data_IF_990561744036
#
_entry.id   IF_990561744036
#
_cell.length_a   1.000
_cell.length_b   1.000
_cell.length_c   1.000
_cell.angle_alpha   90.00
_cell.angle_beta   90.00
_cell.angle_gamma   90.00
#
_symmetry.space_group_name_H-M   'P 1'
#
loop_
_entity.id
_entity.type
_entity.pdbx_description
1 polymer ?
#
# COMPACT_ATOMS: atom_id res chain seq x y z
N UNK A 1 35.13 9.28 6.77
CA UNK A 1 34.91 7.59 6.85
C UNK A 1 34.14 6.88 8.19
N UNK A 2 34.50 6.93 9.30
CA UNK A 2 34.26 6.02 10.27
C UNK A 2 32.85 6.36 11.02
N UNK A 3 32.01 7.22 10.56
CA UNK A 3 30.88 7.81 11.44
C UNK A 3 29.97 6.81 10.27
N UNK A 4 30.53 7.04 8.80
CA UNK A 4 29.69 5.93 7.58
C UNK A 4 29.63 4.80 8.06
N UNK A 5 30.81 4.11 8.64
CA UNK A 5 30.68 2.65 8.93
C UNK A 5 30.00 2.42 10.09
N UNK A 6 29.92 3.17 10.95
CA UNK A 6 29.29 2.77 12.33
C UNK A 6 27.45 2.73 12.06
N UNK A 7 27.02 4.14 11.14
CA UNK A 7 25.65 4.18 10.63
C UNK A 7 25.31 2.83 10.12
N UNK A 8 26.40 2.32 9.01
CA UNK A 8 26.06 1.28 8.19
C UNK A 8 25.85 -0.47 9.35
N UNK A 9 26.99 -0.52 10.06
CA UNK A 9 26.57 -1.44 11.14
C UNK A 9 25.96 -1.46 12.00
N UNK A 10 24.82 -0.21 12.46
CA UNK A 10 23.69 -0.33 13.00
C UNK A 10 22.50 0.09 12.25
N UNK A 11 22.53 0.36 10.90
CA UNK A 11 21.68 0.41 10.04
C UNK A 11 20.24 -0.78 10.14
N UNK A 12 20.70 -2.01 9.98
CA UNK A 12 20.12 -3.35 10.05
C UNK A 12 19.40 -3.36 11.56
N UNK A 13 20.00 -3.20 12.61
CA UNK A 13 19.19 -3.18 13.83
C UNK A 13 18.20 -2.16 14.05
N UNK A 14 18.86 -0.96 13.52
CA UNK A 14 17.59 0.03 13.41
C UNK A 14 16.40 -0.35 12.52
N UNK A 15 16.78 -0.85 11.31
CA UNK A 15 15.75 -0.93 10.33
C UNK A 15 14.52 -1.78 10.74
N UNK A 16 15.33 -3.21 11.55
CA UNK A 16 14.66 -3.84 12.36
C UNK A 16 13.72 -3.58 12.96
N UNK A 17 14.44 -2.63 14.34
CA UNK A 17 13.29 -1.79 14.87
C UNK A 17 12.51 -0.89 14.70
N UNK A 18 12.34 -0.37 13.24
CA UNK A 18 11.66 0.52 12.59
C UNK A 18 10.74 -0.28 11.82
N UNK A 19 10.84 -1.15 11.65
CA UNK A 19 9.80 -2.88 10.69
C UNK A 19 8.73 -2.85 11.48
N UNK A 20 9.62 -3.31 12.86
CA UNK A 20 8.73 -3.98 14.34
C UNK A 20 7.44 -3.00 14.41
N UNK A 21 7.40 -1.54 14.20
CA UNK A 21 7.01 -0.55 14.88
C UNK A 21 6.19 0.55 13.65
N UNK A 22 6.51 -0.12 12.43
CA UNK A 22 5.59 0.17 10.90
C UNK A 22 4.37 -0.35 10.91
N UNK A 23 3.54 0.67 10.70
CA UNK A 23 2.07 -0.18 10.30
C UNK A 23 2.24 -0.49 8.72
N UNK A 24 1.46 -1.78 8.28
CA UNK A 24 1.67 -2.70 6.84
C UNK A 24 1.02 -1.65 5.85
N UNK A 25 0.58 -0.49 6.01
CA UNK A 25 0.36 0.37 4.95
C UNK A 25 1.84 1.44 4.82
N UNK A 26 2.38 1.13 5.79
CA UNK A 26 3.60 2.22 5.44
C UNK A 26 4.18 1.43 4.64
N UNK A 27 4.61 0.00 5.41
CA UNK A 27 5.78 -0.92 3.81
C UNK A 27 5.09 -1.09 2.92
N UNK A 28 3.57 -1.14 2.80
CA UNK A 28 3.09 -1.66 1.37
C UNK A 28 3.48 0.06 0.55
N UNK A 29 3.59 1.10 1.04
CA UNK A 29 3.46 2.42 0.08
C UNK A 29 5.43 2.28 0.02
N UNK A 30 6.44 2.36 0.69
CA UNK A 30 7.22 2.10 0.37
C UNK A 30 7.92 0.59 -0.15
N UNK A 31 7.38 -0.08 -0.44
CA UNK A 31 7.75 -1.26 -1.52
C UNK A 31 7.06 -0.56 -2.76
N UNK A 32 5.79 -0.21 -2.70
CA UNK A 32 5.34 0.41 -4.17
C UNK A 32 6.27 1.42 -4.48
N UNK A 33 7.04 2.06 -3.99
CA UNK A 33 7.88 2.93 -4.26
C UNK A 33 9.30 2.28 -4.81
N UNK A 34 9.81 1.22 -4.01
CA UNK A 34 11.02 1.01 -4.74
C UNK A 34 10.92 0.19 -5.96
N UNK A 35 9.78 -0.96 -6.05
CA UNK A 35 9.49 -1.51 -7.05
C UNK A 35 9.06 -0.79 -8.26
N UNK A 36 8.36 0.59 -7.96
CA UNK A 36 8.46 1.44 -9.28
C UNK A 36 9.65 2.39 -9.92
N UNK A 37 10.51 2.55 -8.94
CA UNK A 37 11.81 2.66 -9.40
C UNK A 37 12.64 1.64 -9.79
N UNK A 38 12.76 0.41 -9.46
CA UNK A 38 13.21 -0.39 -10.21
C UNK A 38 12.96 -0.57 -11.33
N UNK A 39 11.46 -0.89 -11.55
CA UNK A 39 10.65 -1.27 -12.79
C UNK A 39 11.40 -0.29 -14.00
N UNK A 40 11.13 1.42 -13.42
CA UNK A 40 11.48 2.06 -14.19
C UNK A 40 12.73 2.36 -14.37
N UNK A 41 13.70 2.00 -13.42
CA UNK A 41 15.21 1.71 -14.01
C UNK A 41 15.53 0.51 -15.25
N UNK A 42 14.73 -0.58 -14.85
CA UNK A 42 15.30 -1.81 -15.22
C UNK A 42 14.59 -1.71 -16.96
N UNK A 43 13.12 -1.42 -17.30
CA UNK A 43 12.44 -1.45 -18.22
C UNK A 43 11.82 -0.48 -18.57
N UNK A 44 10.98 1.02 -18.24
CA UNK A 44 10.25 1.53 -18.65
C UNK A 44 11.53 3.10 -18.94
N UNK A 45 12.27 3.11 -17.99
CA UNK A 45 13.49 4.48 -18.60
C UNK A 45 13.12 6.01 -18.29
N UNK A 46 11.71 5.87 -17.85
CA UNK A 46 10.92 7.29 -17.76
C UNK A 46 11.94 8.34 -17.08
N UNK A 47 12.58 8.82 -17.30
CA UNK A 47 13.56 10.18 -17.04
C UNK A 47 12.25 11.20 -15.81
N UNK A 48 11.52 11.40 -16.29
CA UNK A 48 10.20 12.30 -15.81
C UNK A 48 9.32 11.80 -14.94
N UNK A 49 9.04 10.71 -14.77
CA UNK A 49 8.57 9.96 -13.51
C UNK A 49 9.85 9.79 -12.30
N UNK A 50 11.44 9.64 -12.73
CA UNK A 50 12.11 9.71 -11.45
C UNK A 50 12.04 10.92 -11.01
N UNK A 51 11.84 12.16 -11.87
CA UNK A 51 12.27 13.65 -11.44
C UNK A 51 10.74 13.72 -10.24
N UNK A 52 9.76 13.51 -11.26
CA UNK A 52 8.62 13.65 -10.20
C UNK A 52 8.21 12.79 -8.94
N UNK A 53 8.47 11.26 -8.93
CA UNK A 53 8.52 10.78 -7.83
C UNK A 53 9.29 11.25 -6.68
N UNK A 54 10.76 11.28 -7.28
CA UNK A 54 11.80 12.19 -6.36
C UNK A 54 11.11 13.06 -5.42
N UNK A 55 10.39 14.47 -6.54
CA UNK A 55 10.21 15.94 -5.68
C UNK A 55 8.85 15.44 -5.18
N UNK A 56 7.82 14.13 -5.18
CA UNK A 56 6.62 13.91 -4.25
C UNK A 56 6.89 13.50 -3.23
N UNK A 57 8.19 12.75 -3.34
CA UNK A 57 7.98 11.31 -2.24
C UNK A 57 9.94 11.41 -1.34
N UNK A 58 10.37 12.65 -1.40
CA UNK A 58 11.97 12.54 -0.94
C UNK A 58 11.74 13.17 0.62
N UNK A 59 10.80 13.15 0.72
CA UNK A 59 10.19 13.81 2.22
C UNK A 59 10.64 12.88 3.07
N UNK A 60 10.00 11.58 2.58
CA UNK A 60 10.19 10.21 3.36
C UNK A 60 11.69 10.36 3.33
N UNK A 61 12.63 10.23 2.07
CA UNK A 61 14.10 10.39 2.29
C UNK A 61 14.55 11.40 3.56
N UNK A 62 14.21 12.51 3.35
CA UNK A 62 14.06 13.23 5.15
C UNK A 62 14.27 12.66 6.17
N UNK A 63 13.50 11.85 6.74
CA UNK A 63 13.53 10.85 7.71
C UNK A 63 14.32 9.71 7.58
N UNK A 64 15.03 9.17 6.23
CA UNK A 64 16.16 8.51 6.06
C UNK A 64 17.72 9.25 6.82
N UNK A 65 17.47 10.42 6.39
CA UNK A 65 18.94 10.92 6.80
C UNK A 65 18.77 10.97 8.71
N UNK A 66 19.34 9.68 9.09
CA UNK A 66 20.20 9.53 9.84
C UNK A 66 20.04 10.56 11.41
N UNK A 67 20.17 10.02 12.77
CA UNK A 67 20.70 10.37 14.01
C UNK A 67 19.85 11.63 14.61
N UNK A 68 19.27 12.77 14.23
CA UNK A 68 19.12 13.34 14.97
C UNK A 68 17.91 13.10 15.75
N UNK A 69 16.96 12.31 15.64
CA UNK A 69 15.38 12.72 16.17
C UNK A 69 14.31 11.43 16.34
N UNK A 70 15.09 9.82 16.58
CA UNK A 70 14.80 8.43 16.42
C UNK A 70 13.94 8.51 18.08
N UNK A 71 13.44 9.40 18.57
CA UNK A 71 12.68 9.09 19.00
C UNK A 71 11.18 9.16 18.62
N UNK A 72 10.80 9.35 17.35
CA UNK A 72 9.91 10.35 16.66
C UNK A 72 9.23 9.45 14.90
N UNK A 73 9.26 8.02 15.48
CA UNK A 73 8.81 7.84 13.85
C UNK A 73 7.17 8.46 14.25
N UNK A 74 6.75 9.61 13.82
CA UNK A 74 5.17 10.41 14.27
C UNK A 74 4.62 10.59 12.49
N UNK A 75 3.69 9.56 12.55
CA UNK A 75 2.39 9.02 11.73
C UNK A 75 3.32 9.05 10.81
N UNK A 76 3.70 8.08 9.70
CA UNK A 76 2.92 7.31 8.74
C UNK A 76 1.62 8.35 8.23
N UNK A 77 1.65 8.82 7.21
CA UNK A 77 0.57 9.51 7.02
C UNK A 77 -0.43 8.54 6.28
N UNK A 78 0.12 7.30 5.76
CA UNK A 78 -0.79 6.70 5.46
C UNK A 78 -1.95 5.57 6.68
N UNK A 79 -1.47 5.91 7.76
CA UNK A 79 -2.02 5.10 9.33
C UNK A 79 -3.45 6.18 9.32
N UNK A 80 -2.56 7.59 9.18
CA UNK A 80 -3.62 8.92 9.55
C UNK A 80 -4.92 8.81 9.46
N UNK A 81 -5.22 8.12 8.36
CA UNK A 81 -7.07 8.05 8.07
C UNK A 81 -7.39 7.17 9.36
N UNK A 82 -6.92 5.97 9.87
CA UNK A 82 -7.37 5.15 10.72
C UNK A 82 -7.60 5.52 12.28
N UNK A 83 -6.67 7.12 11.79
CA UNK A 83 -6.77 7.70 13.46
C UNK A 83 -7.52 8.91 13.77
N UNK A 84 -8.05 9.17 12.41
CA UNK A 84 -8.78 10.35 12.75
C UNK A 84 -10.23 10.42 12.85
N UNK A 85 -10.59 11.48 13.98
CA UNK A 85 -11.76 11.35 14.26
C UNK A 85 -13.30 11.10 13.69
N UNK A 86 -13.12 11.82 12.66
CA UNK A 86 -13.79 11.40 11.33
C UNK A 86 -13.97 9.62 11.63
N UNK A 87 -13.44 9.10 11.29
CA UNK A 87 -13.03 7.94 11.01
C UNK A 87 -14.05 6.95 12.24
N UNK A 88 -13.70 7.37 13.45
CA UNK A 88 -14.25 6.76 14.50
C UNK A 88 -15.72 6.97 14.74
N UNK A 89 -15.96 8.77 14.72
CA UNK A 89 -16.95 8.96 14.42
C UNK A 89 -18.39 8.22 12.74
N UNK A 90 -17.56 7.75 12.17
CA UNK A 90 -18.05 7.17 11.06
C UNK A 90 -18.06 5.24 11.38
N UNK A 91 -17.31 4.78 12.41
CA UNK A 91 -17.51 4.01 12.38
C UNK A 91 -16.10 2.83 11.14
N UNK A 92 -15.29 3.89 11.14
CA UNK A 92 -14.67 3.17 9.59
C UNK A 92 -15.43 3.04 8.34
N UNK A 93 -16.24 3.53 8.46
CA UNK A 93 -17.44 3.18 7.13
C UNK A 93 -16.85 3.60 5.87
N UNK A 94 -15.50 4.93 5.81
CA UNK A 94 -15.24 5.10 4.50
C UNK A 94 -14.44 4.29 4.16
N UNK A 95 -13.53 3.43 5.03
CA UNK A 95 -12.73 2.32 4.24
C UNK A 95 -12.81 0.92 3.39
N UNK A 96 -14.37 1.25 3.60
CA UNK A 96 -15.00 -0.20 3.28
C UNK A 96 -15.76 0.30 1.29
N UNK A 97 -15.31 -0.81 0.29
CA UNK A 97 -16.08 -0.04 -0.95
C UNK A 97 -16.01 -1.88 -1.49
N UNK A 98 -17.51 -1.89 -1.42
CA UNK A 98 -17.88 -3.05 -2.48
C UNK A 98 -18.23 -2.89 -3.96
N UNK A 99 -17.02 -3.28 -4.88
CA UNK A 99 -17.09 -2.68 -6.31
C UNK A 99 -18.14 -3.39 -7.10
N UNK A 100 -19.30 -4.20 -7.05
CA UNK A 100 -20.64 -4.39 -7.69
C UNK A 100 -21.66 -3.46 -7.11
N UNK A 101 -21.91 -3.70 -6.14
CA UNK A 101 -22.86 -2.47 -5.30
C UNK A 101 -22.59 -0.88 -4.94
N UNK A 102 -21.57 -0.32 -5.42
CA UNK A 102 -20.50 0.75 -5.09
C UNK A 102 -20.69 1.84 -4.11
N UNK A 103 -20.71 0.71 -3.12
CA UNK A 103 -21.19 1.29 -1.36
C UNK A 103 -20.52 1.03 -0.27
N UNK A 104 -20.42 0.97 0.90
CA UNK A 104 -19.53 0.88 2.50
C UNK A 104 -21.00 -0.24 3.21
N UNK A 105 -20.36 -1.02 4.20
CA UNK A 105 -21.26 -1.57 4.82
C UNK A 105 -22.20 -1.05 5.40
N UNK A 106 -22.46 0.27 5.24
CA UNK A 106 -23.62 1.07 5.79
C UNK A 106 -25.03 0.97 4.52
N UNK A 107 -24.31 0.22 3.01
CA UNK A 107 -25.49 0.82 2.13
C UNK A 107 -24.77 2.12 1.37
N UNK A 108 -23.54 2.94 1.60
CA UNK A 108 -23.92 4.13 1.48
C UNK A 108 -23.18 4.45 0.25
N UNK A 109 -23.95 4.92 -0.81
CA UNK A 109 -23.56 4.97 -2.26
C UNK A 109 -22.74 7.04 -2.08
N UNK A 110 -21.59 6.94 -3.13
CA UNK A 110 -21.72 8.21 -3.47
C UNK A 110 -20.83 9.17 -2.86
N UNK A 111 -20.30 10.27 -2.65
CA UNK A 111 -19.27 11.64 -2.58
C UNK A 111 -18.96 11.22 -0.97
N UNK A 112 -17.45 10.68 -1.23
CA UNK A 112 -16.83 10.70 0.64
C UNK A 112 -17.73 9.66 1.54
N UNK A 113 -18.34 8.56 0.86
CA UNK A 113 -18.71 7.42 1.56
C UNK A 113 -18.28 6.08 1.37
N UNK A 114 -17.41 6.35 0.82
CA UNK A 114 -16.03 5.01 0.12
C UNK A 114 -15.46 5.47 0.35
N UNK A 115 -14.10 3.95 0.28
CA UNK A 115 -12.92 3.99 0.21
C UNK A 115 -12.46 4.52 -1.40
N UNK A 116 -13.31 4.08 -1.97
CA UNK A 116 -13.35 5.08 -3.61
C UNK A 116 -13.36 6.08 -4.00
N UNK A 117 -14.22 6.76 -2.88
CA UNK A 117 -14.29 7.81 -2.90
C UNK A 117 -13.26 8.75 -2.26
N UNK A 118 -12.81 8.61 -1.23
CA UNK A 118 -11.66 8.94 -0.56
C UNK A 118 -10.50 8.81 -1.32
N UNK A 119 -9.86 7.37 -2.21
CA UNK A 119 -8.59 7.36 -2.95
C UNK A 119 -8.78 8.74 -4.11
N UNK A 120 -10.15 8.82 -4.78
CA UNK A 120 -10.41 9.88 -5.63
C UNK A 120 -9.93 11.05 -5.05
N UNK A 121 -10.64 11.72 -4.15
CA UNK A 121 -10.44 12.61 -3.29
C UNK A 121 -8.87 13.03 -2.68
N UNK A 122 -8.69 12.43 -2.39
CA UNK A 122 -7.04 12.56 -1.65
C UNK A 122 -5.97 12.45 -2.76
N UNK A 123 -6.24 11.41 -3.93
CA UNK A 123 -5.40 11.98 -4.97
C UNK A 123 -5.73 13.10 -5.75
N UNK A 124 -6.76 13.28 -5.71
CA UNK A 124 -7.16 15.19 -6.65
C UNK A 124 -6.32 16.33 -5.67
N UNK A 125 -6.75 15.54 -4.08
CA UNK A 125 -6.05 17.11 -2.99
C UNK A 125 -4.25 16.71 -3.74
N UNK A 126 -3.73 15.79 -3.83
CA UNK A 126 -2.56 15.44 -3.69
C UNK A 126 -1.99 16.22 -5.29
N UNK A 127 -2.42 15.95 -6.48
CA UNK A 127 -2.21 16.55 -7.53
C UNK A 127 -2.84 18.32 -7.65
N UNK A 128 -3.31 19.08 -6.62
CA UNK A 128 -3.62 20.27 -6.92
C UNK A 128 -2.63 20.73 -5.67
N UNK A 129 -1.71 19.92 -5.06
CA UNK A 129 -0.73 20.51 -4.16
C UNK A 129 0.64 20.45 -4.70
N UNK A 130 0.78 19.43 -5.61
CA UNK A 130 1.87 19.33 -7.02
C UNK A 130 1.76 20.21 -7.58
N UNK A 131 0.66 20.92 -8.16
CA UNK A 131 0.43 21.81 -8.76
C UNK A 131 0.88 23.42 -8.77
N UNK A 132 0.41 23.49 -6.92
CA UNK A 132 0.97 24.70 -6.49
C UNK A 132 2.25 24.16 -5.73
N UNK A 133 3.26 23.42 -5.91
CA UNK A 133 4.39 23.35 -5.36
C UNK A 133 4.90 22.98 -4.12
N UNK A 134 3.15 22.62 -3.47
CA UNK A 134 2.96 22.41 -1.93
C UNK A 134 3.86 20.91 -1.78
N UNK A 135 4.70 21.15 -1.71
CA UNK A 135 5.59 19.11 -1.88
C UNK A 135 4.84 18.43 -0.39
N UNK A 136 5.31 19.20 1.06
CA UNK A 136 4.38 18.48 2.06
C UNK A 136 2.90 17.86 2.07
N UNK A 137 2.12 19.10 1.58
CA UNK A 137 1.06 18.66 1.40
C UNK A 137 0.50 17.72 0.21
N UNK A 138 1.21 17.76 -0.67
CA UNK A 138 1.11 17.10 -2.22
C UNK A 138 1.48 15.29 -1.13
N UNK A 139 2.44 15.23 -0.86
CA UNK A 139 2.45 13.51 -0.41
C UNK A 139 1.91 13.26 0.96
N UNK A 140 1.44 14.10 1.50
CA UNK A 140 0.92 13.62 3.01
C UNK A 140 -0.40 13.11 2.33
N UNK A 141 -1.29 14.20 1.12
CA UNK A 141 -3.09 13.71 0.52
C UNK A 141 -2.31 12.46 -0.27
N UNK A 142 -1.28 12.03 -1.10
CA UNK A 142 -1.00 11.10 -1.61
C UNK A 142 -0.91 9.96 -0.64
N UNK A 143 -0.11 10.21 0.55
CA UNK A 143 -0.21 8.65 1.36
C UNK A 143 -2.04 8.35 1.74
N UNK A 144 -2.72 9.66 1.87
CA UNK A 144 -3.78 9.29 1.98
C UNK A 144 -4.96 8.41 1.04
N UNK A 145 -4.57 8.95 -0.22
CA UNK A 145 -5.33 8.42 -1.36
C UNK A 145 -4.15 6.91 -1.31
N UNK A 146 -3.29 6.30 -0.66
CA UNK A 146 -2.61 5.04 -1.36
C UNK A 146 -3.11 4.23 -0.39
N UNK A 147 -3.81 4.62 1.25
CA UNK A 147 -4.40 3.73 2.03
C UNK A 147 -5.39 3.72 1.73
N UNK A 148 -6.42 4.35 1.18
CA UNK A 148 -7.59 3.79 0.84
C UNK A 148 -7.67 2.96 -0.60
N UNK A 149 -7.06 3.34 -1.36
CA UNK A 149 -6.40 2.13 -2.58
C UNK A 149 -5.81 0.63 -1.53
N UNK A 150 -4.45 0.60 -0.79
CA UNK A 150 -5.04 -0.28 -0.07
C UNK A 150 -5.81 -1.36 0.74
N UNK A 151 -6.86 -0.18 1.44
CA UNK A 151 -7.93 -1.10 1.89
C UNK A 151 -8.85 -1.88 0.83
N UNK A 152 -8.97 -0.97 -0.07
CA UNK A 152 -9.76 -1.68 -1.55
C UNK A 152 -9.05 -2.81 -2.17
N UNK A 153 -7.46 -3.20 -1.62
CA UNK A 153 -6.89 -4.65 -2.21
C UNK A 153 -6.68 -5.71 -0.83
N UNK A 154 -8.08 -5.21 0.07
CA UNK A 154 -7.90 -6.49 1.09
C UNK A 154 -9.05 -7.20 1.34
N UNK A 155 -9.65 -7.83 1.59
CA UNK A 155 -11.13 -8.75 1.49
C UNK A 155 -11.49 -8.61 2.19
N UNK A 156 -12.07 -8.28 3.33
CA UNK A 156 -12.97 -8.37 4.20
C UNK A 156 -13.60 -6.22 3.75
N UNK A 157 -13.08 -5.91 3.71
CA UNK A 157 -13.15 -3.77 3.68
C UNK A 157 -13.70 -4.14 1.91
N UNK A 158 -13.68 -4.97 1.52
CA UNK A 158 -14.60 -5.26 -0.54
C UNK A 158 -15.83 -5.89 -0.13
N UNK A 159 -15.98 -6.60 0.84
CA UNK A 159 -16.85 -7.86 1.38
C UNK A 159 -17.73 -7.48 2.30
N UNK A 160 -18.15 -6.19 2.83
CA UNK A 160 -18.68 -5.54 4.00
C UNK A 160 -18.39 -6.77 5.22
N UNK A 161 -16.98 -7.24 5.16
CA UNK A 161 -16.97 -8.09 6.70
C UNK A 161 -16.35 -6.79 7.67
N UNK A 162 -17.13 -6.63 8.38
CA UNK A 162 -16.43 -5.50 9.89
C UNK A 162 -15.76 -6.41 10.85
N UNK A 163 -14.91 -5.79 11.74
CA UNK A 163 -13.79 -6.33 12.74
C UNK A 163 -15.08 -6.40 13.62
N UNK A 164 -14.93 -8.04 14.22
CA UNK A 164 -16.05 -8.32 15.30
C UNK A 164 -15.20 -7.34 16.70
N UNK A 165 -15.96 -6.68 16.85
CA UNK A 165 -15.94 -6.16 18.83
C UNK A 165 -15.10 -7.05 19.39
N UNK A 166 -14.37 -6.11 20.76
CA UNK A 166 -14.14 -7.30 21.81
C UNK A 166 -14.91 -8.80 22.61
N UNK A 167 -15.00 -9.37 23.05
CA UNK A 167 -15.25 -10.64 23.72
C UNK A 167 -15.90 -10.13 24.63
N UNK A 168 -16.04 -9.53 25.16
CA UNK A 168 -17.14 -8.94 26.25
C UNK A 168 -18.48 -8.22 25.32
N UNK A 169 -17.99 -7.67 24.57
CA UNK A 169 -18.99 -6.71 23.50
C UNK A 169 -19.67 -8.29 22.39
N UNK A 170 -19.07 -8.88 22.28
CA UNK A 170 -19.45 -10.17 21.35
C UNK A 170 -20.19 -11.23 22.25
N UNK A 171 -19.99 -11.34 23.47
CA UNK A 171 -21.10 -12.24 24.03
C UNK A 171 -22.63 -11.52 24.08
N UNK A 172 -22.30 -10.08 24.31
CA UNK A 172 -23.59 -9.28 24.22
C UNK A 172 -24.64 -9.47 22.99
N UNK A 173 -23.44 -8.76 22.26
CA UNK A 173 -24.61 -9.20 21.05
C UNK A 173 -24.70 -10.75 20.83
N UNK A 174 -24.26 -11.44 20.86
CA UNK A 174 -25.10 -12.70 20.77
C UNK A 174 -25.97 -13.41 21.35
N UNK A 175 -25.96 -13.12 22.58
CA UNK A 175 -27.17 -13.23 23.53
C UNK A 175 -28.35 -12.62 22.56
N UNK A 176 -28.20 -11.61 21.87
CA UNK A 176 -29.54 -10.75 21.16
C UNK A 176 -29.17 -11.04 19.55
N UNK A 177 -28.81 -12.04 19.63
CA UNK A 177 -28.77 -12.56 18.25
C UNK A 177 -28.58 -11.43 16.49
N UNK A 178 -27.59 -9.92 17.56
CA UNK A 178 -26.91 -9.55 16.46
C UNK A 178 -25.84 -9.67 16.41
N UNK A 179 -25.58 -10.34 14.67
CA UNK A 179 -24.43 -10.46 13.81
C UNK A 179 -23.93 -9.65 12.58
N UNK A 180 -24.54 -8.74 12.44
CA UNK A 180 -24.65 -7.56 11.76
C UNK A 180 -24.71 -6.07 12.13
N UNK A 181 -24.48 -4.80 11.36
CA UNK A 181 -24.46 -3.53 11.30
C UNK A 181 -24.46 -3.17 9.66
N UNK A 182 -25.79 -3.12 9.43
CA UNK A 182 -26.21 -2.03 8.22
C UNK A 182 -26.33 -3.63 7.22
N UNK A 183 -25.90 -3.96 6.20
CA UNK A 183 -24.92 -5.11 5.34
C UNK A 183 -23.47 -5.49 5.79
N UNK A 184 -23.12 -5.03 7.16
CA UNK A 184 -21.79 -5.47 7.56
C UNK A 184 -21.99 -6.57 8.44
N UNK A 185 -21.00 -7.81 8.48
CA UNK A 185 -21.28 -8.51 9.04
C UNK A 185 -19.49 -9.16 9.54
N UNK A 186 -20.16 -9.08 11.33
CA UNK A 186 -19.53 -9.29 12.13
C UNK A 186 -18.19 -10.80 11.93
N UNK A 187 -16.80 -10.30 11.77
CA UNK A 187 -15.53 -11.33 11.08
C UNK A 187 -14.14 -11.57 12.06
N UNK A 188 -14.04 -12.52 11.46
CA UNK A 188 -12.48 -12.44 11.66
C UNK A 188 -11.52 -11.68 11.25
N UNK A 189 -12.26 -10.08 10.59
CA UNK A 189 -11.30 -8.86 9.80
C UNK A 189 -9.81 -9.02 10.32
N UNK A 190 -9.69 -8.41 11.91
CA UNK A 190 -8.82 -8.24 12.84
C UNK A 190 -7.78 -8.93 12.85
N UNK A 191 -8.06 -10.46 12.90
CA UNK A 191 -7.02 -11.46 12.93
C UNK A 191 -6.51 -11.55 11.47
N UNK A 192 -7.10 -11.75 10.42
CA UNK A 192 -6.63 -11.61 8.83
C UNK A 192 -5.14 -10.19 8.85
N UNK A 193 -6.10 -9.09 9.21
CA UNK A 193 -4.66 -8.13 9.44
C UNK A 193 -3.44 -8.28 9.93
N UNK A 194 -3.73 -8.77 11.32
CA UNK A 194 -2.55 -8.86 12.45
C UNK A 194 -1.88 -10.23 11.63
N UNK A 195 -2.66 -11.46 10.74
CA UNK A 195 -1.69 -11.80 10.42
C UNK A 195 -0.94 -11.71 8.95
N UNK A 196 -1.41 -10.67 7.89
CA UNK A 196 -0.68 -10.07 7.13
C UNK A 196 0.29 -9.12 7.96
N UNK A 197 0.63 -8.59 8.75
CA UNK A 197 1.37 -7.53 9.64
C UNK A 197 2.61 -8.81 9.88
N UNK A 198 2.11 -9.60 10.75
CA UNK A 198 2.94 -10.33 10.93
C UNK A 198 4.36 -11.16 9.63
N UNK A 199 3.28 -11.49 8.66
CA UNK A 199 3.92 -11.89 7.34
C UNK A 199 5.22 -10.65 7.12
N UNK A 200 4.84 -9.72 7.06
CA UNK A 200 5.59 -8.30 6.28
C UNK A 200 6.88 -8.25 7.43
N UNK A 201 6.54 -8.74 9.21
CA UNK A 201 7.26 -8.31 9.87
C UNK A 201 8.99 -9.50 10.02
N UNK A 202 8.15 -10.75 9.21
CA UNK A 202 9.04 -12.09 8.86
C UNK A 202 9.03 -13.10 10.18
N UNK A 203 7.72 -12.99 10.70
CA UNK A 203 7.65 -13.95 11.99
C UNK A 203 7.30 -15.34 11.41
N UNK A 204 7.89 -16.22 12.87
CA UNK A 204 8.56 -17.71 12.66
C UNK A 204 7.21 -18.35 12.33
N UNK A 205 6.10 -17.83 12.73
CA UNK A 205 5.44 -18.70 13.23
C UNK A 205 4.00 -18.79 12.01
N UNK A 206 4.16 -17.64 11.10
CA UNK A 206 3.73 -18.16 9.77
C UNK A 206 4.51 -18.25 8.65
N UNK A 207 5.96 -18.19 8.99
CA UNK A 207 6.26 -19.50 8.07
C UNK A 207 6.42 -20.52 8.27
N UNK A 208 6.05 -21.25 9.86
CA UNK A 208 5.85 -22.29 10.17
C UNK A 208 4.33 -22.79 9.48
N UNK A 209 3.27 -22.25 9.29
CA UNK A 209 2.08 -22.29 8.63
C UNK A 209 2.31 -22.42 7.26
N UNK A 210 2.91 -21.78 6.36
CA UNK A 210 3.69 -21.88 5.07
C UNK A 210 4.50 -23.25 5.20
N UNK A 211 5.10 -23.74 5.88
CA UNK A 211 5.83 -25.06 5.67
C UNK A 211 5.37 -26.49 5.94
N UNK A 212 3.65 -26.49 6.48
CA UNK A 212 3.31 -27.45 6.78
C UNK A 212 2.92 -28.67 5.88
N UNK A 213 3.44 -27.92 4.56
CA UNK A 213 2.82 -28.89 3.31
C UNK A 213 3.15 -27.77 1.71
N UNK A 214 4.73 -28.31 1.74
CA UNK A 214 5.03 -27.57 0.94
C UNK A 214 4.75 -28.21 -0.37
N UNK A 215 4.07 -27.71 -1.16
CA UNK A 215 3.90 -28.20 -2.73
C UNK A 215 5.33 -27.59 -3.48
N UNK A 216 5.78 -28.84 -4.77
CA UNK A 216 6.63 -28.21 -5.55
C UNK A 216 6.70 -26.69 -6.04
N UNK A 217 5.54 -26.65 -6.62
CA UNK A 217 5.15 -25.37 -7.31
C UNK A 217 4.33 -24.23 -6.62
N UNK A 218 5.06 -24.25 -5.38
CA UNK A 218 4.43 -23.32 -4.18
C UNK A 218 5.50 -22.23 -4.02
N UNK A 219 7.19 -22.85 -4.08
CA UNK A 219 8.47 -21.98 -4.04
C UNK A 219 7.91 -20.78 -5.23
N UNK A 220 7.64 -20.69 -6.37
CA UNK A 220 6.96 -19.29 -6.75
C UNK A 220 6.24 -18.73 -5.88
N UNK A 221 4.70 -18.53 -5.17
CA UNK A 221 4.37 -17.99 -4.23
C UNK A 221 5.28 -17.42 -3.42
N UNK A 222 5.61 -17.84 -2.78
CA UNK A 222 7.34 -17.26 -1.96
C UNK A 222 8.24 -16.78 -2.57
N UNK A 223 8.81 -16.78 -3.55
CA UNK A 223 9.93 -16.14 -4.03
C UNK A 223 9.08 -15.08 -5.72
N UNK A 224 7.85 -15.03 -5.76
CA UNK A 224 7.28 -13.92 -6.43
C UNK A 224 6.13 -14.97 -7.45
N UNK A 225 4.42 -14.81 -6.58
CA UNK A 225 3.39 -15.07 -7.16
C UNK A 225 2.86 -15.35 -8.42
N UNK A 226 2.72 -16.33 -9.05
CA UNK A 226 2.32 -16.50 -10.31
C UNK A 226 0.38 -17.02 -10.40
N UNK A 227 0.05 -16.86 -11.63
CA UNK A 227 -1.36 -16.40 -12.33
C UNK A 227 -2.03 -17.40 -12.11
N UNK A 228 -3.54 -17.09 -12.59
CA UNK A 228 -4.31 -17.68 -13.08
C UNK A 228 -4.45 -18.24 -14.83
N UNK A 229 -3.70 -17.13 -15.28
CA UNK A 229 -3.56 -17.36 -16.74
C UNK A 229 -3.03 -15.35 -16.83
N UNK A 230 -1.37 -15.06 -16.98
CA UNK A 230 -0.56 -14.26 -16.60
C UNK A 230 -0.86 -13.16 -16.08
N UNK A 231 0.00 -11.92 -15.25
CA UNK A 231 1.17 -12.01 -14.90
C UNK A 231 1.33 -11.32 -13.47
N UNK A 232 1.86 -11.57 -12.22
CA UNK A 232 2.03 -11.34 -11.25
C UNK A 232 3.08 -11.54 -10.28
N UNK A 233 4.44 -11.10 -10.34
CA UNK A 233 5.33 -11.80 -9.58
C UNK A 233 5.66 -10.37 -8.94
N UNK A 234 5.90 -10.21 -7.37
CA UNK A 234 6.94 -9.76 -6.62
C UNK A 234 6.63 -9.60 -5.16
N UNK A 235 6.93 -10.15 -4.67
CA UNK A 235 7.48 -9.51 -3.33
C UNK A 235 9.21 -9.93 -3.17
N UNK A 236 10.11 -9.06 -3.15
CA UNK A 236 10.96 -9.58 -3.05
C UNK A 236 11.69 -8.70 -1.59
N UNK A 237 12.01 -9.26 -0.50
CA UNK A 237 13.51 -9.55 -0.04
C UNK A 237 13.76 -10.74 -1.14
N UNK A 238 14.89 -10.38 -2.27
CA UNK A 238 16.25 -10.65 -2.05
C UNK A 238 16.96 -9.81 -3.06
N UNK A 239 18.18 -9.25 -2.71
CA UNK A 239 19.03 -8.78 -3.89
C UNK A 239 19.73 -8.87 -4.68
N UNK A 240 19.42 -8.86 -6.21
CA UNK A 240 20.61 -9.19 -7.09
C UNK A 240 20.21 -10.24 -7.83
N UNK A 241 18.78 -9.88 -8.67
CA UNK A 241 18.86 -10.14 -10.16
C UNK A 241 18.72 -9.06 -11.25
N UNK A 242 20.03 -9.73 -11.86
CA UNK A 242 20.12 -9.41 -13.17
C UNK A 242 19.54 -10.40 -13.82
N UNK A 243 18.24 -10.01 -14.79
CA UNK A 243 18.16 -11.33 -15.40
C UNK A 243 17.20 -10.37 -16.90
N UNK A 244 17.42 -9.50 -17.63
CA UNK A 244 16.89 -9.31 -18.50
C UNK A 244 16.61 -10.37 -19.66
N UNK A 245 15.33 -9.93 -19.48
CA UNK A 245 14.45 -11.08 -21.02
C UNK A 245 13.32 -9.85 -21.59
N UNK A 246 13.39 -9.90 -22.94
CA UNK A 246 12.25 -8.75 -23.38
C UNK A 246 10.88 -9.15 -23.01
N UNK A 247 10.36 -10.66 -22.80
CA UNK A 247 9.46 -11.06 -22.45
C UNK A 247 8.92 -9.92 -21.00
N UNK A 248 9.67 -9.96 -20.33
CA UNK A 248 9.58 -9.09 -18.41
C UNK A 248 9.63 -7.65 -18.96
N UNK A 249 9.93 -7.09 -19.92
CA UNK A 249 10.15 -6.11 -20.30
C UNK A 249 8.64 -5.34 -20.77
N UNK A 250 7.78 -6.52 -21.45
CA UNK A 250 6.75 -6.04 -22.10
C UNK A 250 5.25 -6.68 -21.42
N UNK A 251 5.62 -7.20 -20.70
CA UNK A 251 4.46 -7.79 -19.20
C UNK A 251 4.86 -6.28 -18.27
N UNK A 252 5.91 -6.05 -18.11
CA UNK A 252 5.79 -4.65 -17.06
C UNK A 252 5.17 -3.01 -17.56
N UNK A 253 5.48 -3.23 -18.92
CA UNK A 253 4.53 -2.15 -19.74
C UNK A 253 3.27 -2.44 -19.79
N UNK A 254 2.62 -3.32 -20.24
CA UNK A 254 1.70 -3.97 -20.07
C UNK A 254 0.91 -3.34 -18.87
N UNK A 255 1.35 -3.81 -17.33
CA UNK A 255 0.98 -3.17 -16.42
C UNK A 255 0.58 -2.14 -15.78
N UNK A 256 2.03 -1.24 -16.48
CA UNK A 256 1.66 0.36 -16.22
C UNK A 256 1.02 0.92 -17.09
N UNK A 257 0.88 0.59 -18.44
CA UNK A 257 0.19 1.45 -19.29
C UNK A 257 -0.76 0.68 -19.70
N UNK A 258 -1.42 -0.21 -18.73
CA UNK A 258 -3.06 -0.89 -18.57
C UNK A 258 -4.00 0.78 -18.83
N UNK A 259 -5.15 0.59 -19.19
CA UNK A 259 -5.64 2.16 -19.15
C UNK A 259 -5.50 3.45 -18.65
N UNK A 260 -4.19 3.47 -18.88
CA UNK A 260 -3.16 4.92 -18.94
C UNK A 260 -3.48 5.75 -19.01
N UNK A 261 -4.83 5.86 -20.44
CA UNK A 261 -5.47 7.06 -21.18
C UNK A 261 -6.40 7.71 -20.45
N UNK A 262 -7.09 6.73 -19.64
CA UNK A 262 -7.94 7.16 -18.79
C UNK A 262 -7.74 8.48 -17.93
N UNK A 263 -8.69 9.79 -17.99
CA UNK A 263 -8.76 10.38 -16.99
C UNK A 263 -8.33 10.16 -15.25
N UNK A 264 -8.26 11.26 -14.54
CA UNK A 264 -7.73 10.70 -13.09
C UNK A 264 -8.68 9.88 -12.43
N UNK A 265 -10.23 10.45 -12.74
CA UNK A 265 -10.96 9.08 -11.63
C UNK A 265 -11.25 8.48 -12.23
N UNK A 266 -11.45 8.28 -13.59
CA UNK A 266 -11.90 7.00 -14.16
C UNK A 266 -10.50 6.12 -14.26
N UNK A 267 -9.64 6.14 -14.02
CA UNK A 267 -8.20 5.74 -13.59
C UNK A 267 -8.17 4.84 -12.24
N UNK A 268 -8.56 6.00 -11.20
CA UNK A 268 -8.45 5.87 -9.85
C UNK A 268 -9.51 4.68 -9.47
N UNK A 269 -10.66 4.98 -10.39
CA UNK A 269 -12.30 3.81 -10.32
C UNK A 269 -11.40 2.09 -10.85
N UNK A 270 -10.66 2.53 -11.93
CA UNK A 270 -10.25 1.51 -12.26
C UNK A 270 -9.38 0.83 -11.61
N UNK A 271 -8.48 1.08 -11.45
CA UNK A 271 -7.53 0.52 -9.95
C UNK A 271 -8.27 0.06 -8.74
N UNK A 272 -9.05 0.45 -7.79
CA UNK A 272 -9.93 0.15 -6.99
C UNK A 272 -10.97 -1.31 -7.26
N UNK A 273 -11.60 -1.25 -8.35
CA UNK A 273 -12.77 -1.79 -8.92
C UNK A 273 -11.67 -3.49 -9.22
N UNK A 274 -10.62 -3.19 -10.10
CA UNK A 274 -9.85 -4.10 -9.72
C UNK A 274 -9.48 -4.46 -8.61
N UNK A 275 -9.34 -4.02 -7.69
CA UNK A 275 -8.40 -4.57 -6.65
C UNK A 275 -9.81 -5.14 -5.79
N UNK A 276 -10.60 -4.32 -6.03
CA UNK A 276 -11.94 -5.21 -5.06
C UNK A 276 -12.54 -6.28 -5.41
N UNK A 277 -12.67 -6.65 -7.12
CA UNK A 277 -12.47 -7.85 -7.63
C UNK A 277 -11.78 -8.81 -7.81
N UNK A 278 -10.54 -8.31 -7.90
CA UNK A 278 -9.20 -9.84 -7.93
C UNK A 278 -9.71 -10.15 -6.13
N UNK A 279 -9.56 -9.11 -4.93
CA UNK A 279 -9.89 -9.67 -3.37
C UNK A 279 -11.35 -10.13 -2.80
N UNK A 280 -11.97 -9.81 -3.47
CA UNK A 280 -13.33 -10.37 -3.00
C UNK A 280 -13.25 -11.92 -2.98
N UNK A 281 -12.69 -12.73 -4.19
CA UNK A 281 -11.99 -13.85 -4.51
C UNK A 281 -11.63 -14.97 -3.27
N UNK A 282 -10.78 -13.86 -2.21
CA UNK A 282 -10.14 -14.35 -1.47
C UNK A 282 -10.69 -14.57 -0.31
N UNK A 283 -12.05 -14.00 -0.01
CA UNK A 283 -12.85 -13.73 1.22
C UNK A 283 -13.07 -15.08 1.74
N UNK A 284 -12.82 -16.04 1.27
CA UNK A 284 -13.42 -17.66 2.17
C UNK A 284 -12.19 -18.13 2.27
N UNK A 285 -10.66 -18.27 1.74
CA UNK A 285 -10.14 -18.26 2.51
C UNK A 285 -9.12 -17.39 3.46
N UNK A 286 -9.77 -16.60 3.75
CA UNK A 286 -9.33 -15.70 4.69
C UNK A 286 -10.25 -15.86 6.04
N UNK A 287 -11.05 -16.10 5.99
CA UNK A 287 -11.88 -16.86 7.32
C UNK A 287 -11.36 -17.91 7.49
N UNK A 288 -10.25 -18.54 7.31
CA UNK A 288 -9.78 -20.19 7.30
C UNK A 288 -8.75 -19.67 8.65
N UNK A 289 -9.51 -19.45 9.79
CA UNK A 289 -8.25 -18.84 10.54
C UNK A 289 -7.13 -19.95 11.13
N UNK A 290 -5.86 -18.91 11.50
CA UNK A 290 -4.58 -19.78 11.75
C UNK A 290 -4.14 -20.94 10.34
N UNK A 291 -4.85 -20.79 8.88
CA UNK A 291 -4.29 -21.83 8.49
C UNK A 291 -3.55 -21.41 7.31
N UNK A 292 -2.64 -21.97 6.29
CA UNK A 292 -2.07 -21.87 5.49
C UNK A 292 -2.94 -21.14 4.37
N UNK A 293 -3.91 -21.37 4.27
CA UNK A 293 -4.99 -20.77 2.90
C UNK A 293 -5.14 -19.45 3.53
N UNK A 294 -5.54 -18.99 4.96
CA UNK A 294 -5.39 -17.50 5.35
C UNK A 294 -4.26 -17.06 5.14
N UNK A 295 -2.98 -17.78 5.45
CA UNK A 295 -1.80 -17.01 5.16
C UNK A 295 -1.27 -16.76 3.53
N UNK A 296 -2.03 -17.40 2.90
CA UNK A 296 -1.64 -17.12 1.30
C UNK A 296 -2.61 -15.85 0.77
N UNK A 297 -4.16 -16.30 1.25
CA UNK A 297 -5.07 -14.74 1.07
C UNK A 297 -4.27 -13.53 1.47
N UNK A 298 -3.97 -13.66 2.73
CA UNK A 298 -3.25 -12.32 3.24
C UNK A 298 -2.00 -12.26 2.57
N UNK A 299 -0.86 -13.06 2.20
CA UNK A 299 0.21 -12.36 0.92
C UNK A 299 -0.66 -12.30 -0.54
N UNK A 300 -1.65 -13.07 -1.06
CA UNK A 300 -2.24 -12.35 -2.21
C UNK A 300 -2.49 -10.82 -2.03
N UNK A 301 -3.41 -10.55 -1.20
CA UNK A 301 -4.22 -9.42 -1.05
C UNK A 301 -2.74 -8.17 -0.97
N UNK A 302 -1.76 -8.80 0.07
CA UNK A 302 -0.57 -7.35 0.02
C UNK A 302 -0.46 -7.15 -1.33
N UNK A 303 0.03 -8.56 -2.15
CA UNK A 303 0.70 -8.71 -3.20
C UNK A 303 -0.08 -7.00 -4.23
N UNK A 304 -1.50 -7.46 -4.41
CA UNK A 304 -2.32 -6.94 -5.30
C UNK A 304 -2.28 -5.21 -4.28
N UNK A 305 -2.43 -4.86 -3.48
CA UNK A 305 -1.99 -3.65 -2.84
C UNK A 305 -0.64 -3.19 -3.34
N UNK A 306 0.67 -3.77 -3.48
CA UNK A 306 1.82 -3.26 -3.88
C UNK A 306 1.98 -2.76 -5.67
N UNK A 307 1.26 -3.96 -5.98
CA UNK A 307 1.18 -3.76 -7.53
C UNK A 307 -0.01 -2.68 -8.05
N UNK A 308 -1.10 -2.05 -7.53
CA UNK A 308 -1.91 -1.21 -7.90
C UNK A 308 -1.39 0.32 -7.13
N UNK A 309 -0.90 0.39 -5.91
CA UNK A 309 -0.14 1.12 -5.09
C UNK A 309 0.96 1.90 -6.54
N UNK A 310 1.99 0.60 -6.88
CA UNK A 310 3.15 1.14 -7.72
C UNK A 310 2.38 1.93 -9.27
N UNK A 311 1.41 1.43 -9.71
CA UNK A 311 0.66 1.56 -11.20
C UNK A 311 -0.20 3.08 -10.60
N UNK A 312 -0.73 3.35 -9.34
CA UNK A 312 -0.90 4.29 -8.80
C UNK A 312 -0.34 5.68 -9.02
N UNK A 313 1.36 5.05 -8.73
CA UNK A 313 2.12 6.10 -8.23
C UNK A 313 2.80 6.39 -9.72
N UNK A 314 2.93 5.64 -10.44
CA UNK A 314 3.84 5.90 -11.97
C UNK A 314 2.53 6.39 -12.56
N UNK A 315 1.26 6.51 -12.78
CA UNK A 315 0.51 7.24 -13.17
C UNK A 315 0.09 8.77 -12.77
N UNK A 316 -0.10 8.91 -11.59
CA UNK A 316 0.14 9.70 -10.58
C UNK A 316 1.50 11.02 -11.06
N UNK A 317 2.31 10.54 -11.18
CA UNK A 317 3.65 11.13 -11.46
C UNK A 317 3.67 11.21 -12.92
N UNK A 318 3.01 11.23 -13.98
CA UNK A 318 3.06 11.66 -14.62
C UNK A 318 1.78 12.64 -15.61
N UNK A 319 0.72 12.15 -14.67
CA UNK A 319 -0.11 12.49 -14.92
C UNK A 319 -0.44 14.23 -15.48
N UNK A 320 -1.19 14.80 -16.29
CA UNK A 320 -1.24 16.24 -16.84
C UNK A 320 -0.11 17.03 -16.74
N UNK A 321 1.49 16.59 -17.12
CA UNK A 321 2.43 16.91 -17.21
C UNK A 321 2.88 17.36 -18.85
N UNK A 322 2.92 18.40 -18.63
CA UNK A 322 3.65 19.59 -19.81
C UNK A 322 4.83 20.01 -19.64
N UNK A 323 5.89 19.92 -20.24
CA UNK A 323 7.34 19.79 -19.85
C UNK A 323 7.63 21.17 -19.65
N UNK A 324 7.10 22.23 -19.97
CA UNK A 324 6.41 23.70 -19.51
C UNK A 324 5.99 24.22 -18.25
N UNK A 325 5.10 23.07 -17.48
CA UNK A 325 4.53 23.58 -16.53
C UNK A 325 5.44 23.13 -15.23
N UNK A 326 6.44 21.99 -15.30
CA UNK A 326 7.11 21.88 -14.28
C UNK A 326 7.91 23.21 -14.02
N UNK A 327 7.89 23.50 -12.51
CA UNK A 327 8.82 24.35 -12.70
C UNK A 327 9.85 23.42 -11.26
N UNK A 328 11.00 23.14 -11.80
CA UNK A 328 11.92 22.43 -11.13
C UNK A 328 12.13 23.36 -9.74
N UNK A 329 11.55 23.00 -8.59
CA UNK A 329 11.74 24.09 -7.61
C UNK A 329 13.27 24.14 -7.54
N UNK A 330 13.79 25.30 -7.62
CA UNK A 330 15.13 25.72 -7.27
C UNK A 330 15.42 25.00 -5.88
N UNK A 331 16.54 23.93 -5.77
CA UNK A 331 16.56 23.33 -4.86
C UNK A 331 17.34 24.51 -4.04
N UNK A 332 16.93 25.40 -3.14
CA UNK A 332 17.74 26.03 -2.13
C UNK A 332 18.20 25.02 -1.37
N UNK A 333 19.61 24.06 -2.15
CA UNK A 333 20.53 23.48 -1.17
C UNK A 333 20.87 24.39 -0.09
N UNK A 334 20.25 24.33 0.73
CA UNK A 334 20.78 25.10 2.18
C UNK A 334 22.61 24.60 1.60
N UNK A 335 23.59 25.10 1.31
CA UNK A 335 25.46 25.16 1.51
C UNK A 335 25.22 24.52 3.14
N UNK A 336 24.98 23.60 3.31
CA UNK A 336 25.72 22.78 4.28
C UNK A 336 27.58 22.97 3.97
N UNK A 337 27.80 24.23 3.40
CA UNK A 337 29.54 24.50 4.04
C UNK A 337 29.58 23.66 5.52
N UNK A 338 30.40 22.85 5.23
CA UNK A 338 30.99 22.15 6.25
C UNK A 338 31.94 22.61 6.48
N UNK A 339 31.86 23.68 6.49
CA UNK A 339 33.27 24.85 7.39
C UNK A 339 33.94 23.65 8.32
N UNK A 340 35.11 23.34 8.05
CA UNK A 340 36.06 23.36 8.59
C UNK A 340 36.90 23.68 8.43
N UNK A 341 37.66 24.32 8.46
CA UNK A 341 38.88 25.04 8.61
C UNK A 341 39.99 24.18 9.54
#
# INVERSE_FOLDING_TARGET
>A
MDNMKKILKKMPKVMKKSLKKSNTHDVLLEQANRMVINDNNLYLNNKWFSKSLKWCMDILELNYNVSKSLGWIRPSYSRKPDIMLRSVLTLFSFHFYHGEDKDNYFGRIGKGKTAMCKFIFFGRKALKYRDKGKRRKCMKYLSYSCHYLADMSEPHHVTHHIASPNEKIMNVLKKFDINKIGKGNFSNHRRFENLAQAWIKGDEDITLLLDKNKDKDENILLKGVPTKGEIFSYILKDEGIKVFNEDDKKKVLDIYYKNSNLDFDDYCRYLGNESSEYTKELIHDAFKDDTREQALAAIKALNMAEIQLARFLYYFCNYNLNEEKFVEPKLKLYNLSLGVS
#
